data_IF_863994055709
#
_entry.id   IF_863994055709
#
_cell.length_a   1.000
_cell.length_b   1.000
_cell.length_c   1.000
_cell.angle_alpha   90.00
_cell.angle_beta   90.00
_cell.angle_gamma   90.00
#
_symmetry.space_group_name_H-M   'P 1'
#
loop_
_entity.id
_entity.type
_entity.pdbx_description
1 polymer ?
#
# COMPACT_ATOMS: atom_id res chain seq x y z
N UNK A 1 15.87 5.52 -6.75
CA UNK A 1 15.67 4.00 -7.55
C UNK A 1 14.68 2.92 -7.27
N UNK A 2 14.12 2.83 -8.57
CA UNK A 2 13.05 1.14 -9.06
C UNK A 2 13.52 0.66 -9.55
N UNK A 3 13.61 -0.41 -9.53
CA UNK A 3 13.42 -1.69 -10.66
C UNK A 3 11.98 -2.03 -10.95
N UNK A 4 11.22 -1.78 -11.57
CA UNK A 4 10.02 -2.56 -11.88
C UNK A 4 10.43 -3.70 -12.75
N UNK A 5 9.06 -4.89 -11.91
CA UNK A 5 8.79 -5.91 -12.49
C UNK A 5 7.66 -5.84 -13.26
N UNK A 6 6.44 -4.67 -13.35
CA UNK A 6 5.47 -5.02 -13.96
C UNK A 6 5.23 -5.59 -15.35
N UNK A 7 6.27 -5.78 -16.14
CA UNK A 7 5.88 -5.78 -17.66
C UNK A 7 6.44 -7.30 -17.50
N UNK A 8 7.36 -8.00 -16.77
CA UNK A 8 7.74 -9.27 -16.37
C UNK A 8 6.27 -10.21 -15.76
N UNK A 9 5.87 -9.33 -15.05
CA UNK A 9 4.61 -9.96 -14.26
C UNK A 9 2.86 -9.97 -15.33
N UNK A 10 2.51 -8.63 -15.74
CA UNK A 10 2.00 -8.81 -16.85
C UNK A 10 1.86 -10.20 -17.85
N UNK A 11 2.64 -10.56 -17.99
CA UNK A 11 2.57 -11.68 -19.30
C UNK A 11 1.92 -13.20 -18.60
N UNK A 12 1.75 -12.89 -17.11
CA UNK A 12 1.58 -14.06 -16.34
C UNK A 12 -0.09 -13.90 -15.79
N UNK A 13 -0.47 -12.16 -16.06
CA UNK A 13 -1.74 -11.83 -15.52
C UNK A 13 -1.29 -11.58 -13.99
N UNK A 14 -0.33 -10.69 -13.32
CA UNK A 14 -0.37 -11.30 -12.02
C UNK A 14 1.00 -11.59 -11.52
N UNK A 15 1.35 -10.97 -10.61
CA UNK A 15 3.00 -11.61 -9.26
C UNK A 15 2.91 -12.98 -9.59
N UNK A 16 3.98 -13.69 -9.85
CA UNK A 16 4.16 -14.92 -9.39
C UNK A 16 5.25 -14.80 -8.37
N UNK A 17 4.71 -15.04 -7.10
CA UNK A 17 5.83 -14.81 -5.63
C UNK A 17 7.48 -15.17 -6.42
N UNK A 18 7.67 -16.44 -6.79
CA UNK A 18 9.26 -17.30 -6.82
C UNK A 18 9.49 -15.96 -7.99
N UNK A 19 9.26 -15.91 -8.92
CA UNK A 19 9.74 -15.40 -9.76
C UNK A 19 10.04 -13.41 -9.70
N UNK A 20 8.80 -13.47 -8.50
CA UNK A 20 9.39 -12.31 -8.03
C UNK A 20 10.66 -11.91 -7.17
N UNK A 21 11.18 -13.06 -6.25
CA UNK A 21 12.10 -12.90 -5.54
C UNK A 21 13.21 -13.54 -6.44
N UNK A 22 13.32 -14.06 -7.21
CA UNK A 22 14.42 -14.15 -8.37
C UNK A 22 14.79 -13.18 -9.28
N UNK A 23 14.05 -12.39 -9.28
CA UNK A 23 14.23 -10.79 -9.58
C UNK A 23 14.66 -9.57 -9.13
N UNK A 24 14.66 -9.85 -7.79
CA UNK A 24 14.89 -9.30 -6.55
C UNK A 24 16.14 -9.80 -6.19
N UNK A 25 16.63 -11.03 -6.09
CA UNK A 25 18.36 -11.35 -6.07
C UNK A 25 18.78 -10.45 -7.32
N UNK A 26 18.25 -11.00 -8.43
CA UNK A 26 19.32 -10.50 -9.51
C UNK A 26 19.44 -8.80 -9.60
N UNK A 27 18.61 -7.78 -8.97
CA UNK A 27 18.41 -6.56 -8.84
C UNK A 27 19.39 -5.69 -7.85
N UNK A 28 19.41 -6.46 -6.35
CA UNK A 28 19.24 -5.94 -5.60
C UNK A 28 20.96 -5.19 -5.32
N UNK A 29 21.41 -5.54 -5.52
CA UNK A 29 23.04 -5.01 -5.70
C UNK A 29 23.58 -4.14 -6.17
N UNK A 30 22.77 -4.08 -7.62
CA UNK A 30 23.04 -2.26 -8.54
C UNK A 30 22.00 -1.27 -8.13
N UNK A 31 20.95 -1.86 -7.57
CA UNK A 31 19.94 -0.70 -7.09
C UNK A 31 20.46 0.23 -6.15
N UNK A 32 21.20 -0.78 -5.00
CA UNK A 32 21.82 -0.40 -4.05
C UNK A 32 22.88 0.87 -4.34
N UNK A 33 23.75 0.09 -5.11
CA UNK A 33 25.03 0.81 -5.84
C UNK A 33 23.96 2.37 -6.50
N UNK A 34 23.58 2.21 -7.37
CA UNK A 34 23.67 3.49 -7.98
C UNK A 34 22.40 4.45 -7.19
N UNK A 35 21.91 3.93 -5.91
CA UNK A 35 21.20 4.57 -4.65
C UNK A 35 22.52 5.49 -4.57
N UNK A 36 23.21 4.52 -3.76
CA UNK A 36 24.75 5.42 -3.52
C UNK A 36 25.29 6.23 -4.15
N UNK A 37 25.54 6.10 -5.51
CA UNK A 37 26.11 7.21 -6.45
C UNK A 37 25.11 8.33 -6.31
N UNK A 38 23.22 8.36 -6.54
CA UNK A 38 22.97 9.08 -6.73
C UNK A 38 22.65 10.00 -5.38
N UNK A 39 22.62 9.02 -4.74
CA UNK A 39 22.45 10.31 -3.26
C UNK A 39 23.76 11.02 -3.19
N UNK A 40 25.04 10.44 -3.23
CA UNK A 40 26.25 10.91 -3.54
C UNK A 40 26.22 12.31 -4.49
N UNK A 41 25.57 12.27 -5.50
CA UNK A 41 25.31 13.37 -6.46
C UNK A 41 24.53 14.70 -5.96
N UNK A 42 23.76 14.28 -5.09
CA UNK A 42 22.71 14.81 -4.46
C UNK A 42 23.87 15.63 -3.41
N UNK A 43 24.00 15.34 -2.87
CA UNK A 43 25.23 15.61 -1.75
C UNK A 43 26.91 16.35 -1.79
N UNK A 44 26.82 16.48 -3.53
CA UNK A 44 27.92 16.72 -4.35
C UNK A 44 29.44 16.00 -4.09
N UNK A 45 28.73 14.72 -3.84
CA UNK A 45 30.30 13.73 -3.99
C UNK A 45 29.92 12.96 -4.77
N UNK A 46 31.11 11.84 -5.67
CA UNK A 46 30.89 11.26 -6.28
C UNK A 46 29.61 9.59 -6.35
N UNK A 47 29.63 9.40 -5.10
CA UNK A 47 28.87 7.78 -4.15
C UNK A 47 29.15 7.96 -3.12
N UNK A 48 28.08 7.79 -2.08
CA UNK A 48 28.14 7.77 -0.79
C UNK A 48 28.98 6.77 0.01
N UNK A 49 29.61 6.47 0.75
CA UNK A 49 30.42 5.14 1.15
C UNK A 49 29.47 5.02 2.65
N UNK A 50 30.01 3.51 3.41
CA UNK A 50 28.60 2.95 4.35
C UNK A 50 29.11 4.07 5.85
N UNK A 51 30.21 4.47 5.65
CA UNK A 51 30.23 5.72 6.91
C UNK A 51 29.68 7.06 6.78
N UNK A 52 29.11 6.96 5.72
CA UNK A 52 27.84 7.79 5.49
C UNK A 52 26.36 8.12 5.85
N UNK A 53 26.26 6.60 6.49
CA UNK A 53 25.07 5.97 6.77
C UNK A 53 24.78 5.69 8.11
N UNK A 54 23.80 6.01 8.82
CA UNK A 54 23.45 6.00 10.36
C UNK A 54 22.98 4.45 10.70
N UNK A 55 21.65 3.75 9.70
CA UNK A 55 21.37 2.56 9.72
C UNK A 55 20.88 2.10 8.09
N UNK A 56 20.48 0.87 8.42
CA UNK A 56 19.87 0.37 7.43
C UNK A 56 18.31 -0.19 7.58
N UNK A 57 17.69 0.49 6.81
CA UNK A 57 16.06 0.55 7.04
C UNK A 57 15.62 -0.97 5.88
N UNK A 58 14.79 -1.94 6.69
CA UNK A 58 14.30 -3.04 5.90
C UNK A 58 12.79 -3.44 5.68
N UNK A 59 12.19 -3.36 4.95
CA UNK A 59 11.04 -4.32 4.73
C UNK A 59 11.27 -6.03 5.69
N UNK A 60 10.57 -5.86 7.04
CA UNK A 60 10.42 -7.20 7.21
C UNK A 60 9.31 -7.91 7.43
N UNK A 61 8.63 -7.29 6.74
CA UNK A 61 6.88 -7.92 6.80
C UNK A 61 5.63 -6.71 6.54
N UNK A 62 4.51 -7.14 6.39
CA UNK A 62 4.56 -8.14 5.35
C UNK A 62 4.66 -8.25 4.35
N UNK A 63 4.37 -9.65 3.67
CA UNK A 63 4.65 -9.43 2.15
C UNK A 63 5.04 -11.05 1.47
N UNK A 64 5.07 -11.17 0.10
CA UNK A 64 5.89 -12.05 -0.22
C UNK A 64 6.98 -12.83 0.65
N UNK A 65 7.11 -14.04 0.97
CA UNK A 65 8.64 -14.09 2.01
C UNK A 65 9.48 -14.04 1.52
N UNK A 66 9.62 -14.69 0.39
CA UNK A 66 10.76 -14.85 -0.96
C UNK A 66 11.38 -14.14 -1.04
N UNK A 67 10.29 -12.45 -1.65
CA UNK A 67 10.69 -11.37 -1.88
C UNK A 67 11.57 -10.78 -0.30
N UNK A 68 10.78 -10.95 0.66
CA UNK A 68 11.13 -10.09 2.01
C UNK A 68 12.83 -11.02 2.54
N UNK A 69 12.77 -12.20 2.00
CA UNK A 69 14.29 -12.76 2.55
C UNK A 69 15.38 -12.19 1.78
N UNK A 70 14.76 -11.78 0.37
CA UNK A 70 15.76 -11.08 -0.44
C UNK A 70 16.97 -9.66 0.38
N UNK A 71 15.61 -9.19 0.52
CA UNK A 71 16.14 -7.74 1.30
C UNK A 71 16.33 -7.83 2.75
N UNK A 72 15.44 -8.45 3.24
CA UNK A 72 16.16 -9.06 4.81
C UNK A 72 17.93 -9.27 4.86
N UNK A 73 18.07 -10.88 4.11
CA UNK A 73 19.33 -10.73 3.75
C UNK A 73 20.74 -10.51 3.38
N UNK A 74 20.45 -9.24 2.83
CA UNK A 74 20.95 -8.33 1.75
C UNK A 74 21.39 -7.19 3.19
N UNK A 75 20.45 -6.67 3.93
CA UNK A 75 20.08 -5.55 4.56
C UNK A 75 21.49 -6.24 5.86
N UNK A 76 21.03 -7.40 6.35
CA UNK A 76 21.69 -8.25 6.90
C UNK A 76 23.29 -8.26 7.10
N UNK A 77 23.30 -8.83 5.75
CA UNK A 77 24.81 -8.64 5.25
C UNK A 77 25.80 -7.49 4.82
N UNK A 78 25.08 -6.54 4.71
CA UNK A 78 25.63 -5.21 4.47
C UNK A 78 26.04 -4.99 6.07
N UNK A 79 24.67 -4.70 6.66
CA UNK A 79 25.04 -4.36 8.57
C UNK A 79 26.64 -5.20 9.27
N UNK A 80 26.32 -6.49 8.79
CA UNK A 80 27.69 -7.22 9.10
C UNK A 80 28.69 -6.55 9.01
N UNK A 81 28.66 -6.59 7.64
CA UNK A 81 30.28 -5.78 6.66
C UNK A 81 30.22 -4.69 7.33
N UNK A 82 29.69 -3.28 7.66
CA UNK A 82 30.03 -2.17 8.12
C UNK A 82 29.88 -1.70 9.23
N UNK A 83 29.08 -2.48 9.87
CA UNK A 83 28.74 -2.18 11.53
C UNK A 83 27.42 -1.50 11.94
N UNK A 84 26.97 -1.17 10.61
CA UNK A 84 25.66 -0.06 10.77
C UNK A 84 24.27 -0.97 12.12
N UNK A 85 23.89 -0.61 12.26
CA UNK A 85 22.62 -0.79 12.79
C UNK A 85 21.41 -1.12 11.98
N UNK A 86 20.42 -2.72 12.07
CA UNK A 86 19.58 -2.98 11.23
C UNK A 86 18.41 -1.79 11.74
N UNK A 87 17.31 -1.82 11.19
CA UNK A 87 16.00 -1.34 11.36
C UNK A 87 14.83 -2.04 10.75
N UNK A 88 13.95 -3.01 11.51
CA UNK A 88 13.33 -4.11 10.58
C UNK A 88 11.71 -2.77 10.65
N UNK A 89 11.19 -2.84 9.54
CA UNK A 89 10.02 -1.97 8.74
C UNK A 89 8.69 -2.31 8.84
N UNK A 90 7.95 -2.13 9.21
CA UNK A 90 6.68 -2.65 9.02
C UNK A 90 5.93 -2.09 7.27
N UNK A 91 5.78 -2.83 6.54
CA UNK A 91 5.30 -2.13 5.34
C UNK A 91 4.00 -1.30 5.14
N UNK A 92 3.17 -2.04 5.75
CA UNK A 92 1.54 -1.29 5.74
C UNK A 92 2.05 0.01 6.48
N UNK A 93 2.80 0.07 7.78
CA UNK A 93 3.26 1.05 8.44
C UNK A 93 3.76 2.06 7.22
N UNK A 94 4.65 2.23 6.72
CA UNK A 94 4.88 2.90 5.43
C UNK A 94 4.34 3.60 5.04
N UNK A 95 3.38 2.37 4.23
CA UNK A 95 1.45 3.19 3.69
C UNK A 95 1.21 4.36 4.75
N UNK A 96 1.08 4.02 5.86
CA UNK A 96 0.47 5.10 6.35
C UNK A 96 1.34 6.74 6.21
N UNK A 97 3.13 6.69 7.08
CA UNK A 97 3.68 7.00 6.99
C UNK A 97 4.36 8.51 5.86
N UNK A 98 3.63 7.36 4.57
CA UNK A 98 3.76 8.31 3.19
C UNK A 98 3.17 9.26 3.27
N UNK A 99 1.94 9.52 4.46
CA UNK A 99 1.07 10.79 4.29
C UNK A 99 2.21 11.93 4.67
N UNK A 100 2.99 11.56 5.45
CA UNK A 100 3.98 12.45 5.89
C UNK A 100 4.73 13.48 4.67
N UNK A 101 4.84 12.81 3.71
CA UNK A 101 5.33 13.83 2.62
C UNK A 101 4.62 15.10 2.23
N UNK A 102 3.20 15.11 1.99
CA UNK A 102 2.44 15.71 2.03
C UNK A 102 1.90 16.59 2.89
N UNK A 103 1.53 15.70 4.47
CA UNK A 103 1.42 16.19 5.61
C UNK A 103 2.57 16.07 6.67
N UNK A 104 3.42 16.81 6.75
CA UNK A 104 4.45 16.68 7.58
C UNK A 104 3.78 16.80 9.36
N UNK A 105 3.07 17.89 9.27
CA UNK A 105 2.35 17.75 10.81
C UNK A 105 0.96 17.03 10.71
N UNK A 106 1.03 15.92 10.66
CA UNK A 106 0.11 15.16 11.02
C UNK A 106 0.63 14.04 12.09
N UNK A 107 -0.41 14.55 12.82
CA UNK A 107 0.17 13.59 14.21
C UNK A 107 -1.46 12.49 14.03
N UNK A 108 -1.22 11.49 15.19
CA UNK A 108 -2.89 10.90 15.59
C UNK A 108 -3.55 11.47 16.81
N UNK A 109 -4.17 11.45 17.06
CA UNK A 109 -5.01 10.40 16.75
C UNK A 109 -5.74 10.59 15.41
N UNK A 110 -5.88 9.67 14.03
CA UNK A 110 -6.31 9.38 13.00
C UNK A 110 -7.27 8.51 12.70
N UNK A 111 -8.25 8.82 11.69
CA UNK A 111 -8.72 6.87 11.06
C UNK A 111 -7.68 7.12 9.47
N UNK A 112 -7.33 5.51 9.10
CA UNK A 112 -6.86 5.87 8.05
C UNK A 112 -7.42 4.04 7.13
N UNK A 113 -7.29 4.58 5.54
CA UNK A 113 -7.82 3.50 4.88
C UNK A 113 -6.80 2.94 4.01
N UNK A 114 -6.46 2.22 4.16
CA UNK A 114 -5.19 1.03 3.64
C UNK A 114 -5.76 0.27 2.49
N UNK A 115 -5.48 0.97 1.04
CA UNK A 115 -6.35 -0.02 0.19
C UNK A 115 -5.01 -0.22 -1.52
N UNK A 116 -4.81 -1.71 -1.02
CA UNK A 116 -3.49 -2.14 -1.86
C UNK A 116 -4.19 -3.25 -2.56
N UNK A 117 -3.31 -4.20 -3.58
CA UNK A 117 -3.33 -5.02 -3.97
C UNK A 117 -3.78 -5.80 -3.31
N UNK A 118 -3.08 -6.13 -2.24
CA UNK A 118 -2.99 -7.19 -1.09
C UNK A 118 -3.90 -6.63 -0.12
N UNK A 119 -4.26 -5.25 0.18
CA UNK A 119 -4.77 -4.96 1.50
C UNK A 119 -6.19 -3.84 1.61
N UNK A 120 -6.85 -4.31 1.83
CA UNK A 120 -8.10 -3.46 2.20
C UNK A 120 -8.18 -3.15 3.91
N UNK A 121 -8.18 -2.51 4.22
CA UNK A 121 -8.69 -2.22 5.89
C UNK A 121 -8.82 -0.66 6.02
N UNK A 122 -9.26 -0.60 7.14
CA UNK A 122 -9.28 0.83 8.00
C UNK A 122 -8.88 0.49 9.58
N UNK A 123 -7.72 1.50 9.96
CA UNK A 123 -7.00 1.05 10.97
C UNK A 123 -7.47 2.43 11.48
N UNK A 124 -7.74 2.79 12.80
CA UNK A 124 -7.62 3.64 14.18
C UNK A 124 -6.13 3.59 14.34
N UNK A 125 -5.50 4.73 13.71
CA UNK A 125 -3.66 4.68 14.57
C UNK A 125 -4.21 6.12 15.72
N UNK A 126 -4.11 5.95 16.93
CA UNK A 126 -4.00 6.21 18.57
C UNK A 126 -2.80 7.17 18.82
N UNK A 127 -2.05 6.24 18.30
CA UNK A 127 -0.45 6.89 18.47
C UNK A 127 0.27 6.48 17.75
N UNK A 128 1.29 7.16 17.27
CA UNK A 128 2.38 6.29 16.23
C UNK A 128 2.95 5.24 16.76
N UNK A 129 3.22 3.76 16.29
CA UNK A 129 2.63 2.34 17.33
C UNK A 129 2.10 1.59 17.70
N UNK A 130 0.83 2.47 17.94
CA UNK A 130 -0.88 1.95 18.63
C UNK A 130 -1.29 2.05 17.68
N UNK A 131 -1.87 1.04 16.73
CA UNK A 131 -2.74 0.48 15.62
C UNK A 131 -3.74 -0.31 15.69
N UNK A 132 -5.28 0.24 15.90
CA UNK A 132 -6.23 -0.40 15.77
C UNK A 132 -6.79 -0.92 14.87
N UNK A 133 -6.34 -2.20 14.07
CA UNK A 133 -7.34 -2.38 12.84
C UNK A 133 -9.00 -2.71 12.84
N UNK A 134 -9.53 -1.68 12.50
CA UNK A 134 -11.01 -1.99 12.60
C UNK A 134 -11.80 -2.76 12.11
N UNK A 135 -11.54 -2.97 10.94
CA UNK A 135 -11.88 -3.91 9.77
C UNK A 135 -11.00 -4.35 8.54
N UNK A 136 -11.22 -5.47 8.06
CA UNK A 136 -10.16 -5.42 6.95
C UNK A 136 -11.08 -6.08 5.77
N UNK A 137 -10.50 -6.36 4.63
CA UNK A 137 -11.21 -7.91 3.18
C UNK A 137 -11.13 -9.05 4.08
N UNK A 138 -12.52 -9.61 4.01
CA UNK A 138 -12.83 -11.24 4.58
C UNK A 138 -11.77 -12.28 3.11
N UNK A 139 -11.95 -11.53 1.60
CA UNK A 139 -12.19 -12.25 0.61
C UNK A 139 -10.57 -11.27 0.02
N UNK A 140 -10.96 -10.96 -1.35
CA UNK A 140 -10.19 -10.14 -2.54
C UNK A 140 -9.83 -8.51 -1.92
N UNK A 141 -9.01 -8.12 -1.73
CA UNK A 141 -8.37 -6.56 -1.89
C UNK A 141 -8.80 -6.21 -3.09
N UNK A 142 -9.06 -4.22 -2.62
CA UNK A 142 -9.76 -3.69 -3.99
C UNK A 142 -8.53 -3.79 -5.05
N UNK A 143 -7.21 -3.37 -4.73
CA UNK A 143 -6.46 -3.65 -6.05
C UNK A 143 -6.71 -5.12 -6.77
N UNK A 144 -6.24 -5.82 -5.82
CA UNK A 144 -6.99 -7.55 -6.64
C UNK A 144 -8.31 -7.51 -7.31
N UNK A 145 -9.18 -7.28 -7.24
CA UNK A 145 -10.47 -7.02 -7.37
C UNK A 145 -10.27 -6.42 -8.94
N UNK A 146 -9.37 -5.14 -9.31
CA UNK A 146 -9.83 -4.39 -9.80
C UNK A 146 -8.75 -5.36 -11.05
N UNK A 147 -7.74 -6.18 -10.80
CA UNK A 147 -6.48 -6.77 -11.48
C UNK A 147 -7.77 -7.91 -12.13
N UNK A 148 -8.67 -8.54 -11.55
CA UNK A 148 -9.31 -9.41 -11.43
C UNK A 148 -10.08 -9.29 -12.83
N UNK A 149 -10.74 -8.22 -12.33
CA UNK A 149 -12.20 -7.71 -13.97
C UNK A 149 -11.14 -7.05 -14.95
N UNK A 150 -10.10 -6.37 -14.62
CA UNK A 150 -9.33 -6.20 -16.12
C UNK A 150 -8.77 -7.18 -17.05
N UNK A 151 -8.69 -8.41 -16.08
CA UNK A 151 -8.26 -9.63 -16.76
C UNK A 151 -9.66 -10.76 -17.79
N UNK A 152 -10.55 -10.02 -17.03
CA UNK A 152 -11.87 -10.98 -17.29
C UNK A 152 -12.46 -10.24 -18.55
N UNK A 153 -11.85 -8.76 -18.76
CA UNK A 153 -12.08 -7.85 -20.09
C UNK A 153 -11.22 -7.94 -21.21
N UNK A 154 -9.90 -8.79 -20.47
CA UNK A 154 -8.73 -8.78 -21.83
C UNK A 154 -8.14 -7.21 -21.87
N UNK A 155 -7.97 -6.09 -20.60
CA UNK A 155 -7.55 -5.21 -20.80
C UNK A 155 -6.19 -5.00 -20.27
N UNK A 156 -5.14 -6.01 -19.97
CA UNK A 156 -4.08 -6.48 -19.31
C UNK A 156 -3.81 -6.52 -17.90
N UNK A 157 -2.39 -5.40 -17.41
CA UNK A 157 -2.48 -5.84 -16.35
C UNK A 157 -1.11 -4.31 -16.26
N UNK A 158 -0.71 -3.78 -15.35
CA UNK A 158 -1.77 -3.75 -14.13
C UNK A 158 -3.46 -3.36 -14.17
N UNK A 159 -4.22 -3.83 -13.79
CA UNK A 159 -5.72 -3.33 -14.17
C UNK A 159 -6.46 -2.21 -13.55
N UNK A 160 -5.76 -2.08 -12.03
CA UNK A 160 -6.14 -0.40 -11.53
C UNK A 160 -6.63 0.85 -12.22
N UNK A 161 -5.05 1.07 -12.77
CA UNK A 161 -4.97 2.39 -13.85
C UNK A 161 -5.79 1.80 -15.52
N UNK A 162 -5.99 1.02 -15.47
CA UNK A 162 -6.67 0.76 -16.95
C UNK A 162 -8.41 0.98 -16.69
N UNK A 163 -9.05 0.23 -15.54
CA UNK A 163 -10.46 0.37 -15.02
C UNK A 163 -10.50 2.06 -14.88
N UNK A 164 -9.51 2.90 -13.69
CA UNK A 164 -9.97 4.01 -13.55
C UNK A 164 -10.35 5.10 -14.91
N UNK A 165 -9.50 4.51 -15.74
CA UNK A 165 -8.77 5.38 -17.45
C UNK A 165 -10.10 5.57 -17.89
N UNK A 166 -10.60 4.12 -17.92
CA UNK A 166 -12.14 3.94 -18.77
C UNK A 166 -13.45 4.25 -17.77
N UNK A 167 -13.18 4.55 -16.45
CA UNK A 167 -14.68 4.71 -15.32
C UNK A 167 -14.88 6.13 -16.15
N UNK A 168 -13.15 6.94 -16.17
CA UNK A 168 -13.53 8.30 -16.18
C UNK A 168 -14.58 8.79 -17.43
N UNK A 169 -14.44 8.01 -18.27
CA UNK A 169 -15.46 7.85 -19.65
C UNK A 169 -16.62 7.64 -19.71
N UNK A 170 -17.24 6.75 -18.54
CA UNK A 170 -18.49 6.30 -18.60
C UNK A 170 -19.58 6.73 -17.45
N UNK A 171 -20.87 6.18 -17.31
CA UNK A 171 -21.67 6.52 -16.48
C UNK A 171 -21.68 5.55 -15.58
N UNK A 172 -21.32 6.02 -13.98
CA UNK A 172 -20.93 5.41 -12.51
C UNK A 172 -22.64 4.85 -12.31
N UNK A 173 -23.60 4.84 -12.68
CA UNK A 173 -25.21 4.54 -12.75
C UNK A 173 -25.52 3.74 -13.99
N UNK A 174 -24.95 3.17 -14.58
CA UNK A 174 -25.27 2.89 -15.95
C UNK A 174 -25.94 1.06 -15.49
N UNK A 175 -24.81 0.30 -14.50
CA UNK A 175 -25.51 -0.97 -14.38
C UNK A 175 -25.17 -0.86 -12.97
N UNK A 176 -26.54 -1.41 -12.32
CA UNK A 176 -26.64 -1.79 -11.03
C UNK A 176 -25.61 -2.99 -10.26
N UNK A 177 -24.50 -2.60 -9.79
CA UNK A 177 -23.41 -3.64 -9.04
C UNK A 177 -23.87 -3.78 -8.06
N UNK A 178 -23.76 -4.78 -7.04
CA UNK A 178 -23.95 -5.13 -5.52
C UNK A 178 -22.97 -4.15 -4.95
N UNK A 179 -23.05 -3.51 -3.73
CA UNK A 179 -22.38 -2.95 -2.50
C UNK A 179 -22.43 -3.86 -1.43
N UNK A 180 -21.01 -5.35 -1.52
CA UNK A 180 -21.35 -6.37 -0.57
C UNK A 180 -20.95 -5.49 0.72
N UNK A 181 -21.57 -5.70 1.63
CA UNK A 181 -21.38 -5.48 3.01
C UNK A 181 -21.24 -4.08 3.80
N UNK A 182 -22.04 -3.49 2.72
CA UNK A 182 -22.30 -1.68 2.59
C UNK A 182 -22.50 -1.22 4.29
N UNK A 183 -23.76 -2.52 4.46
CA UNK A 183 -24.72 -2.13 6.22
C UNK A 183 -24.48 -3.61 6.40
N UNK A 184 -23.04 -4.20 7.14
CA UNK A 184 -23.23 -4.97 7.93
C UNK A 184 -22.99 -5.10 9.34
N UNK A 185 -22.56 -3.62 9.85
CA UNK A 185 -22.81 -2.99 10.60
C UNK A 185 -21.28 -3.70 11.26
N UNK A 186 -20.89 -3.81 10.62
CA UNK A 186 -18.67 -4.13 11.34
C UNK A 186 -17.93 -3.32 9.93
N UNK A 187 -16.68 -3.36 10.26
CA UNK A 187 -16.06 -2.69 9.02
C UNK A 187 -15.26 -3.73 7.96
N UNK A 188 -15.52 -4.75 7.82
CA UNK A 188 -15.22 -5.86 6.63
C UNK A 188 -15.64 -5.87 5.63
N UNK A 189 -14.84 -5.89 4.50
CA UNK A 189 -15.08 -5.79 3.32
C UNK A 189 -15.23 -6.97 2.74
N UNK A 190 -15.86 -6.95 1.04
CA UNK A 190 -15.83 -7.97 0.27
C UNK A 190 -16.18 -7.82 -0.77
N UNK A 191 -14.87 -8.25 -1.48
CA UNK A 191 -15.21 -7.76 -3.21
C UNK A 191 -15.66 -9.06 -4.06
N UNK A 192 -15.37 -10.16 -3.72
CA UNK A 192 -15.78 -11.28 -4.45
C UNK A 192 -16.96 -11.29 -4.95
N UNK A 193 -18.07 -11.20 -3.80
CA UNK A 193 -19.48 -10.65 -4.64
C UNK A 193 -19.61 -10.03 -5.67
N UNK A 194 -19.10 -8.81 -6.00
CA UNK A 194 -18.95 -7.93 -6.79
C UNK A 194 -18.01 -8.56 -8.10
N UNK A 195 -16.68 -8.78 -8.07
CA UNK A 195 -16.09 -9.26 -8.90
C UNK A 195 -17.18 -10.45 -9.48
N UNK A 196 -17.57 -11.29 -9.05
CA UNK A 196 -18.81 -12.32 -9.64
C UNK A 196 -20.11 -12.06 -10.45
N UNK A 197 -20.82 -10.64 -10.09
CA UNK A 197 -21.84 -9.93 -10.39
C UNK A 197 -21.13 -9.23 -11.90
N UNK A 198 -20.00 -8.94 -11.76
CA UNK A 198 -19.00 -8.66 -13.15
C UNK A 198 -18.98 -9.84 -13.99
N UNK A 199 -18.71 -10.43 -13.62
CA UNK A 199 -18.42 -11.38 -14.90
C UNK A 199 -19.11 -11.77 -15.38
N UNK A 200 -20.58 -12.49 -14.49
CA UNK A 200 -21.61 -12.93 -15.14
C UNK A 200 -22.36 -12.10 -16.02
N UNK A 201 -22.18 -10.68 -15.85
CA UNK A 201 -22.95 -9.60 -16.39
C UNK A 201 -21.87 -9.14 -17.85
N UNK A 202 -20.51 -9.70 -17.69
CA UNK A 202 -19.87 -9.76 -19.31
C UNK A 202 -20.42 -11.06 -19.90
N UNK A 203 -20.68 -12.06 -19.01
CA UNK A 203 -20.88 -13.38 -19.94
C UNK A 203 -22.22 -13.42 -20.19
N UNK A 204 -22.78 -12.33 -19.91
CA UNK A 204 -24.88 -12.16 -19.76
C UNK A 204 -24.67 -11.76 -21.44
N UNK A 205 -23.87 -10.72 -21.34
CA UNK A 205 -23.87 -9.67 -22.82
C UNK A 205 -23.42 -10.52 -24.26
N UNK A 206 -22.55 -10.96 -23.76
CA UNK A 206 -21.66 -11.78 -24.66
C UNK A 206 -22.72 -12.99 -25.16
N UNK A 207 -23.29 -13.66 -24.59
CA UNK A 207 -23.91 -14.42 -24.54
C UNK A 207 -25.33 -14.31 -25.71
N UNK A 208 -26.24 -13.00 -25.32
CA UNK A 208 -26.92 -12.40 -26.05
C UNK A 208 -26.34 -12.24 -27.06
N UNK A 209 -25.07 -11.57 -27.50
CA UNK A 209 -24.84 -11.06 -28.88
C UNK A 209 -24.43 -9.44 -28.53
N UNK A 210 -24.86 -8.78 -27.30
CA UNK A 210 -24.64 -7.51 -27.31
C UNK A 210 -23.10 -6.81 -27.05
N UNK A 211 -22.72 -5.59 -27.49
CA UNK A 211 -21.22 -5.05 -26.83
C UNK A 211 -21.78 -4.84 -25.99
N UNK A 212 -20.43 -4.84 -24.85
CA UNK A 212 -20.33 -4.30 -23.61
C UNK A 212 -19.70 -2.67 -23.77
N UNK A 213 -20.20 -1.69 -23.62
CA UNK A 213 -19.99 -0.42 -22.77
C UNK A 213 -18.86 -0.65 -22.14
N UNK A 214 -17.43 -0.79 -22.54
CA UNK A 214 -16.74 -0.84 -21.40
C UNK A 214 -16.13 0.38 -20.61
N UNK A 215 -16.70 1.88 -21.13
CA UNK A 215 -16.70 2.95 -19.85
C UNK A 215 -17.59 2.73 -18.84
N UNK A 216 -18.85 2.45 -19.62
CA UNK A 216 -19.90 2.13 -17.95
C UNK A 216 -19.65 1.15 -17.35
N UNK A 217 -19.41 -0.02 -17.99
CA UNK A 217 -18.83 -1.23 -17.21
C UNK A 217 -17.78 -0.73 -15.83
N UNK A 218 -16.76 -0.17 -16.64
CA UNK A 218 -15.75 0.13 -15.57
C UNK A 218 -16.30 1.23 -14.51
N UNK A 219 -16.87 2.10 -15.16
CA UNK A 219 -17.59 3.48 -14.11
C UNK A 219 -18.83 2.80 -12.93
N UNK A 220 -19.32 1.70 -13.16
CA UNK A 220 -19.93 1.21 -12.78
C UNK A 220 -19.47 0.21 -11.33
N UNK A 221 -18.81 -0.39 -12.23
CA UNK A 221 -17.61 -1.34 -10.69
C UNK A 221 -16.59 -0.03 -9.88
N UNK A 222 -16.57 0.49 -10.48
CA UNK A 222 -15.44 1.71 -9.34
C UNK A 222 -15.97 2.60 -8.49
N UNK A 223 -17.30 3.07 -8.84
CA UNK A 223 -18.01 3.42 -8.43
C UNK A 223 -18.91 2.64 -6.98
N UNK A 224 -18.90 1.32 -7.35
CA UNK A 224 -19.71 -0.16 -6.08
C UNK A 224 -18.40 -0.03 -5.28
N UNK A 225 -17.12 0.15 -5.76
CA UNK A 225 -15.58 -0.77 -5.43
C UNK A 225 -15.79 1.33 -3.94
N UNK A 226 -16.07 2.31 -4.50
CA UNK A 226 -16.11 3.17 -3.88
C UNK A 226 -17.22 3.80 -2.85
N UNK A 227 -18.25 3.39 -3.05
CA UNK A 227 -19.42 3.59 -2.22
C UNK A 227 -19.05 2.89 -0.92
N UNK A 228 -18.76 1.56 -0.76
CA UNK A 228 -18.71 0.71 0.20
C UNK A 228 -17.36 1.48 0.96
N UNK A 229 -16.26 1.84 0.60
CA UNK A 229 -15.14 2.36 1.16
C UNK A 229 -15.16 3.27 1.73
N UNK A 230 -16.30 4.23 0.84
CA UNK A 230 -16.58 5.78 2.02
C UNK A 230 -17.23 5.19 3.08
N UNK A 231 -18.65 4.47 2.93
CA UNK A 231 -19.30 4.50 3.98
C UNK A 231 -19.05 3.96 5.18
N UNK A 232 -18.05 3.26 4.91
CA UNK A 232 -17.21 2.56 6.31
C UNK A 232 -16.02 3.58 7.19
N UNK A 233 -15.61 4.25 6.05
CA UNK A 233 -14.71 4.88 6.11
C UNK A 233 -15.59 6.44 7.00
N UNK A 234 -16.18 6.70 6.49
CA UNK A 234 -17.38 7.67 7.32
C UNK A 234 -17.70 7.48 8.70
N UNK A 235 -18.05 6.23 8.84
CA UNK A 235 -18.48 5.51 10.11
C UNK A 235 -17.75 5.17 10.77
N UNK A 236 -16.26 5.00 10.69
CA UNK A 236 -15.44 4.90 11.33
C UNK A 236 -15.21 6.32 12.09
N UNK A 237 -14.78 7.39 11.07
CA UNK A 237 -14.26 8.65 11.49
C UNK A 237 -15.55 9.45 12.40
N UNK A 238 -16.71 8.81 12.35
CA UNK A 238 -17.79 9.28 13.12
C UNK A 238 -17.97 8.88 14.20
N UNK A 239 -17.58 7.84 14.32
CA UNK A 239 -17.07 6.97 16.08
C UNK A 239 -16.21 7.31 16.64
N UNK A 240 -15.11 7.11 16.03
CA UNK A 240 -13.90 7.08 16.67
C UNK A 240 -13.26 9.24 17.02
N UNK A 241 -14.39 10.03 16.16
CA UNK A 241 -14.54 11.24 16.64
C UNK A 241 -12.76 12.04 16.18
N UNK A 242 -12.29 11.33 15.17
CA UNK A 242 -10.86 12.28 14.61
C UNK A 242 -11.33 12.71 13.86
N UNK A 243 -10.44 13.91 14.11
CA UNK A 243 -10.15 15.29 12.75
C UNK A 243 -10.00 15.13 10.95
N UNK A 244 -8.91 13.82 11.41
CA UNK A 244 -7.81 13.71 10.19
C UNK A 244 -7.87 12.41 9.94
N UNK A 245 -8.39 12.25 8.45
CA UNK A 245 -8.85 10.98 8.07
C UNK A 245 -7.15 10.77 6.85
N UNK A 246 -6.59 9.32 6.79
CA UNK A 246 -5.41 9.48 5.63
C UNK A 246 -5.58 7.99 4.53
N UNK A 247 -5.35 8.12 3.86
CA UNK A 247 -5.48 7.03 2.63
C UNK A 247 -3.66 6.59 2.25
N UNK A 248 -3.71 5.42 2.53
CA UNK A 248 -2.52 4.54 2.21
C UNK A 248 -2.95 3.69 1.16
N UNK A 249 -1.29 3.31 0.54
CA UNK A 249 -1.42 2.39 -0.43
C UNK A 249 -1.73 2.12 -2.27
N UNK A 250 -1.40 1.89 -3.03
CA UNK A 250 -1.36 1.91 -4.30
C UNK A 250 -2.81 1.87 -4.76
N UNK A 251 -3.76 1.76 -4.17
CA UNK A 251 -4.81 2.13 -4.80
C UNK A 251 -5.15 3.84 -4.34
N UNK A 252 -4.73 4.25 -3.46
CA UNK A 252 -4.71 5.81 -3.18
C UNK A 252 -4.21 6.49 -4.30
N UNK A 253 -3.86 6.02 -5.21
CA UNK A 253 -3.65 6.94 -6.61
C UNK A 253 -5.23 6.85 -7.40
N UNK A 254 -6.07 6.08 -6.86
CA UNK A 254 -7.16 6.29 -7.80
C UNK A 254 -7.79 7.79 -7.98
N UNK A 255 -8.30 8.50 -8.93
CA UNK A 255 -8.65 9.70 -8.34
C UNK A 255 -9.93 10.00 -8.14
N UNK A 256 -11.09 9.18 -8.40
CA UNK A 256 -12.16 8.71 -8.32
C UNK A 256 -12.40 8.27 -6.83
N UNK A 257 -11.61 7.78 -5.95
CA UNK A 257 -11.82 7.51 -4.70
C UNK A 257 -11.25 8.93 -3.80
N UNK A 258 -9.94 8.91 -4.31
CA UNK A 258 -9.44 10.23 -3.76
C UNK A 258 -10.67 11.79 -3.77
N UNK A 259 -10.95 11.86 -4.70
CA UNK A 259 -12.05 12.90 -4.96
C UNK A 259 -13.62 12.76 -4.17
N UNK A 260 -14.15 11.13 -3.98
CA UNK A 260 -14.86 10.81 -2.71
C UNK A 260 -14.64 10.91 -1.20
N UNK A 261 -13.17 10.98 -1.45
CA UNK A 261 -13.14 10.99 0.18
C UNK A 261 -13.25 12.71 0.55
N UNK A 262 -12.37 13.27 0.07
CA UNK A 262 -12.17 14.78 -0.20
C UNK A 262 -13.56 15.16 0.05
N UNK A 263 -14.64 14.98 -0.99
CA UNK A 263 -15.84 15.41 -0.81
C UNK A 263 -16.48 14.81 0.13
N UNK A 264 -16.53 13.47 0.84
CA UNK A 264 -17.37 13.56 1.78
C UNK A 264 -16.72 13.78 3.23
N UNK A 265 -15.48 13.75 3.45
CA UNK A 265 -15.10 14.54 4.84
C UNK A 265 -15.09 15.89 5.05
N UNK A 266 -14.75 17.05 3.55
CA UNK A 266 -14.70 18.10 3.57
C UNK A 266 -15.92 18.48 4.06
N UNK A 267 -17.23 17.94 3.98
CA UNK A 267 -18.31 18.09 4.26
C UNK A 267 -18.61 18.21 5.91
N UNK A 268 -18.05 16.87 6.19
CA UNK A 268 -17.56 16.88 7.93
C UNK A 268 -16.83 17.78 8.59
N UNK A 269 -15.66 19.07 7.97
CA UNK A 269 -14.80 19.00 8.24
C UNK A 269 -13.29 18.68 8.72
N UNK A 270 -13.49 17.43 8.32
CA UNK A 270 -12.16 16.37 8.62
C UNK A 270 -10.68 16.98 7.17
N UNK A 271 -9.54 16.71 8.61
CA UNK A 271 -8.93 16.89 7.05
C UNK A 271 -8.64 15.58 6.09
N UNK A 272 -8.22 15.55 5.15
CA UNK A 272 -8.06 14.07 4.08
C UNK A 272 -7.05 14.76 3.80
N UNK A 273 -5.87 14.14 4.36
CA UNK A 273 -4.18 13.32 4.02
C UNK A 273 -4.42 11.90 2.94
N UNK A 274 -3.55 12.43 1.54
CA UNK A 274 -3.18 11.48 0.69
C UNK A 274 -2.19 11.31 0.26
N UNK A 275 -1.31 10.61 0.31
CA UNK A 275 0.55 10.57 -0.08
C UNK A 275 0.36 11.29 -2.00
N UNK A 276 1.67 11.74 -1.93
CA UNK A 276 2.02 12.30 -4.02
C UNK A 276 1.73 11.04 -4.23
N UNK A 277 1.63 11.18 -5.66
CA UNK A 277 1.13 10.56 -6.41
C UNK A 277 2.74 9.25 -6.70
N UNK A 278 3.81 9.68 -6.52
CA UNK A 278 4.74 9.15 -6.55
C UNK A 278 5.51 8.00 -5.25
N UNK A 279 4.49 8.44 -4.62
CA UNK A 279 4.73 7.49 -3.41
C UNK A 279 3.56 6.82 -2.90
N UNK A 280 2.67 6.54 -3.39
CA UNK A 280 1.18 5.80 -3.11
C UNK A 280 1.76 4.21 -3.38
N UNK A 281 2.08 4.11 -4.53
CA UNK A 281 2.95 2.48 -4.69
C UNK A 281 4.00 2.18 -3.39
N UNK A 282 4.69 1.06 -3.68
CA UNK A 282 5.98 0.66 -3.41
C UNK A 282 6.44 1.58 -3.22
N UNK A 283 7.49 1.69 -2.44
CA UNK A 283 8.59 2.12 -2.59
C UNK A 283 9.65 2.58 -1.19
N UNK A 284 11.18 2.80 -1.52
CA UNK A 284 11.77 3.03 -0.27
C UNK A 284 12.10 4.20 0.45
N UNK A 285 11.63 5.34 0.41
CA UNK A 285 11.52 6.50 0.88
C UNK A 285 10.10 6.36 2.12
N UNK A 286 9.19 5.68 1.78
CA UNK A 286 8.56 5.27 2.72
C UNK A 286 8.46 4.46 3.82
N UNK A 287 9.77 3.52 3.57
CA UNK A 287 10.75 2.58 4.85
C UNK A 287 11.44 3.60 5.06
N UNK A 288 12.03 4.43 4.49
CA UNK A 288 13.23 5.30 5.27
C UNK A 288 12.40 5.87 6.42
N UNK A 289 11.80 6.90 5.91
CA UNK A 289 10.61 7.61 7.47
C UNK A 289 10.38 6.55 7.82
N UNK A 290 9.85 5.40 8.08
CA UNK A 290 9.56 4.51 9.19
C UNK A 290 10.72 4.25 9.55
N UNK A 291 12.28 3.33 9.18
CA UNK A 291 13.20 3.90 9.65
C UNK A 291 14.04 4.82 10.67
N UNK A 292 13.72 5.61 9.94
CA UNK A 292 14.28 6.93 10.96
C UNK A 292 13.33 7.43 12.02
N UNK A 293 12.34 7.06 11.60
CA UNK A 293 10.90 7.00 13.35
C UNK A 293 12.00 6.24 14.17
N UNK A 294 11.78 4.72 13.79
CA UNK A 294 11.46 3.91 15.02
C UNK A 294 13.58 3.99 15.25
N UNK A 295 14.19 4.34 14.41
CA UNK A 295 15.87 4.80 14.83
C UNK A 295 15.89 5.77 16.22
N UNK A 296 15.08 6.70 16.12
CA UNK A 296 14.57 7.73 17.05
C UNK A 296 13.81 7.19 18.58
N UNK A 297 13.16 6.31 17.86
CA UNK A 297 12.07 5.87 19.40
C UNK A 297 12.27 4.82 19.59
N UNK A 298 12.45 3.65 19.14
CA UNK A 298 12.90 2.36 19.19
C UNK A 298 13.94 1.55 19.51
N UNK A 299 14.84 2.27 18.64
CA UNK A 299 16.07 1.36 18.12
C UNK A 299 16.17 0.95 17.78
N UNK A 300 17.57 -0.39 17.65
CA UNK A 300 17.70 -1.16 16.71
C UNK A 300 17.25 -2.62 16.68
N UNK A 301 17.45 -3.45 15.59
CA UNK A 301 16.98 -4.86 15.53
C UNK A 301 18.62 -5.59 15.94
N UNK A 302 18.36 -6.77 16.41
CA UNK A 302 19.58 -7.72 16.34
C UNK A 302 19.18 -8.74 15.03
N UNK A 303 20.73 -8.73 14.23
CA UNK A 303 20.59 -9.02 13.45
C UNK A 303 20.07 -10.51 13.00
N UNK A 304 19.53 -11.51 14.40
CA UNK A 304 18.55 -12.57 14.16
C UNK A 304 17.45 -12.21 13.61
N UNK A 305 16.74 -11.08 13.58
CA UNK A 305 16.11 -10.60 12.80
C UNK A 305 15.63 -11.06 11.34
N UNK A 306 14.18 -11.71 11.44
CA UNK A 306 13.82 -12.71 10.38
C UNK A 306 12.64 -12.16 9.78
N UNK A 307 12.29 -12.25 8.10
CA UNK A 307 11.36 -12.07 7.20
C UNK A 307 10.26 -12.33 7.91
N UNK A 308 9.14 -11.44 8.37
CA UNK A 308 7.63 -11.95 8.68
C UNK A 308 6.77 -11.40 7.51
N UNK A 309 6.35 -12.31 7.05
CA UNK A 309 5.24 -12.84 5.36
C UNK A 309 3.94 -12.07 6.43
N UNK A 310 3.32 -12.65 8.04
CA UNK A 310 2.02 -12.34 8.12
C UNK A 310 2.42 -11.08 9.06
N UNK A 311 2.90 -10.44 9.16
CA UNK A 311 3.43 -9.43 10.03
C UNK A 311 2.01 -8.65 10.75
N UNK A 312 1.57 -8.33 11.82
CA UNK A 312 0.54 -7.64 12.32
C UNK A 312 0.98 -5.81 12.18
N UNK A 313 0.53 -5.28 11.78
CA UNK A 313 0.48 -4.18 12.11
C UNK A 313 0.65 -3.49 13.49
N UNK A 314 1.80 -2.97 13.73
CA UNK A 314 2.50 -2.34 15.19
C UNK A 314 3.54 -3.72 15.72
N UNK A 315 3.60 -4.83 14.79
CA UNK A 315 4.33 -6.15 15.50
C UNK A 315 5.86 -5.36 15.48
N UNK A 316 6.21 -4.40 15.31
CA UNK A 316 7.50 -3.79 15.59
C UNK A 316 7.67 -2.60 16.31
N UNK A 317 6.66 -1.97 16.40
CA UNK A 317 6.66 -0.79 17.33
C UNK A 317 6.89 -0.98 18.92
N UNK A 318 6.48 -2.38 19.24
CA UNK A 318 6.35 -2.55 20.67
C UNK A 318 7.61 -2.47 22.06
N UNK A 319 7.34 -1.38 22.47
CA UNK A 319 8.26 -0.78 24.02
C UNK A 319 9.39 -1.81 23.97
N UNK A 320 10.25 -2.19 23.40
CA UNK A 320 11.47 -2.18 23.30
C UNK A 320 12.56 -0.80 23.62
N UNK A 321 13.19 -0.97 24.93
CA UNK A 321 13.87 0.34 25.11
C UNK A 321 15.12 0.55 24.16
N UNK A 322 14.55 1.86 23.76
CA UNK A 322 15.59 2.52 22.99
C UNK A 322 17.20 1.86 23.25
N UNK A 323 17.78 0.69 22.34
CA UNK A 323 19.12 0.55 22.73
C UNK A 323 19.87 1.96 21.74
N UNK A 324 20.17 2.97 22.81
CA UNK A 324 21.45 4.31 22.41
C UNK A 324 22.32 3.52 22.05
N UNK A 325 23.02 3.41 21.12
CA UNK A 325 24.95 3.13 21.17
C UNK A 325 25.59 3.65 22.16
N UNK A 326 26.01 3.39 22.95
CA UNK A 326 27.16 3.97 23.45
C UNK A 326 28.45 4.75 22.59
N UNK A 327 28.01 5.77 22.44
CA UNK A 327 29.08 6.43 21.66
C UNK A 327 28.54 7.53 20.52
N UNK A 328 28.05 8.42 20.36
CA UNK A 328 27.40 9.55 19.64
C UNK A 328 27.62 10.42 20.74
#
# INVERSE_FOLDING_TARGET
VVATQIDFHARFGGVVPEIASRKHTEAIVGLFEETMARAGAHFGCDTLVPSDLAAVGVTAGPGLVGALVVGVAFAKGFCVATDLPLIPVHHLEGHLLANLFETPDLEPPFVASLVSGGNTMLVHVRAWGDYVVLGSTIDDAVGEAFDKVAKALGLGYPGGPVISKLAAQGNPKAIHFPRAMMHSGDYSFSLSGLKTAVITYIEGENRAGRAINLPDLAASFEQAVIDVQVAKAKTAVEETGVSDFCVGGGVAANPALRAAYKEIFGRMGVRVTVPPMSVCGDNAAMIAVGALRSYRTQGFSPLTLDANPNAQLGSWSSNAAPVVPSGM
#
